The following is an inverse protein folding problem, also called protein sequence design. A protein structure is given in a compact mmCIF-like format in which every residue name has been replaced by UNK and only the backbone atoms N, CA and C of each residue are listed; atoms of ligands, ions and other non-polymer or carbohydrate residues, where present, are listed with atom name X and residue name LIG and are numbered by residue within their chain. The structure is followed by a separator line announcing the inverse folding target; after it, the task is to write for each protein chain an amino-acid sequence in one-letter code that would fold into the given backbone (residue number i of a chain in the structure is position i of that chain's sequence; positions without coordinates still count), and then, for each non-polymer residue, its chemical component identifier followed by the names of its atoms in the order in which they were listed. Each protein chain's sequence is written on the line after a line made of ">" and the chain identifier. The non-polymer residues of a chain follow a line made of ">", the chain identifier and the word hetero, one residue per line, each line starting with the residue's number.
data_IF_726668838679
#
_entry.id   IF_726668838679
#
_cell.length_a   1.000
_cell.length_b   1.000
_cell.length_c   1.000
_cell.angle_alpha   90.00
_cell.angle_beta   90.00
_cell.angle_gamma   90.00
#
_symmetry.space_group_name_H-M   'P 1'
#
loop_
_entity.id
_entity.type
_entity.pdbx_description
1 polymer ?
#
# COMPACT_ATOMS: atom_id res chain seq x y z
N UNK A 1 -23.75 35.07 0.57
CA UNK A 1 -23.52 33.97 0.51
C UNK A 1 -22.75 33.38 -0.50
N UNK A 2 -21.16 32.78 -0.22
CA UNK A 2 -19.95 32.27 -1.36
C UNK A 2 -20.77 31.43 -2.17
N UNK A 3 -20.55 31.52 -3.62
CA UNK A 3 -21.31 30.46 -4.37
C UNK A 3 -20.10 29.69 -4.31
N UNK A 4 -21.03 28.29 -3.84
CA UNK A 4 -20.14 26.85 -3.84
C UNK A 4 -19.53 26.44 -5.34
N UNK A 5 -18.51 26.58 -4.90
CA UNK A 5 -17.39 26.45 -6.29
C UNK A 5 -16.89 24.96 -6.55
N UNK A 6 -16.09 24.25 -7.66
CA UNK A 6 -15.72 23.52 -7.75
C UNK A 6 -14.45 23.59 -6.49
N UNK A 7 -13.25 24.81 -6.44
CA UNK A 7 -12.46 25.19 -5.40
C UNK A 7 -13.00 24.92 -3.75
N UNK A 8 -14.37 24.86 -3.57
CA UNK A 8 -14.87 24.83 -2.06
C UNK A 8 -14.81 23.03 -2.14
N UNK A 9 -14.92 21.74 -2.88
CA UNK A 9 -15.01 20.83 -2.48
C UNK A 9 -13.67 20.64 -3.11
N UNK A 10 -12.91 20.69 -3.91
CA UNK A 10 -11.98 20.46 -4.17
C UNK A 10 -10.85 20.60 -2.25
N UNK A 11 -11.14 21.98 -1.67
CA UNK A 11 -10.68 22.11 -0.71
C UNK A 11 -10.99 21.85 0.57
N UNK A 12 -12.18 20.61 0.49
CA UNK A 12 -12.46 20.60 1.19
C UNK A 12 -11.98 19.02 1.63
N UNK A 13 -11.77 17.85 0.32
CA UNK A 13 -11.63 16.93 -0.03
C UNK A 13 -9.70 17.24 0.40
N UNK A 14 -9.21 17.62 -0.03
CA UNK A 14 -7.92 18.24 0.44
C UNK A 14 -7.70 18.03 1.67
N UNK A 15 -8.21 19.06 3.00
CA UNK A 15 -8.15 18.93 3.87
C UNK A 15 -8.53 17.39 4.99
N UNK A 16 -9.33 16.68 4.56
CA UNK A 16 -9.46 15.40 4.62
C UNK A 16 -8.47 13.92 4.16
N UNK A 17 -8.18 14.30 3.31
CA UNK A 17 -7.57 13.45 2.58
C UNK A 17 -6.19 13.95 1.63
N UNK A 18 -5.38 14.91 1.80
CA UNK A 18 -4.17 15.97 1.64
C UNK A 18 -3.83 15.65 0.15
N UNK A 19 -5.05 14.93 -0.51
CA UNK A 19 -5.12 14.83 -1.98
C UNK A 19 -5.04 16.73 -2.62
N UNK A 20 -3.82 16.86 -3.42
CA UNK A 20 -4.08 17.88 -4.23
C UNK A 20 -4.39 17.91 -5.09
N UNK A 21 -5.29 19.21 -5.39
CA UNK A 21 -6.01 19.03 -7.12
C UNK A 21 -5.10 20.80 -7.69
N UNK A 22 -3.93 20.27 -8.60
CA UNK A 22 -3.61 21.46 -9.08
C UNK A 22 -4.72 21.89 -10.15
N UNK A 23 -4.19 22.83 -11.04
CA UNK A 23 -5.32 23.39 -11.75
C UNK A 23 -5.75 22.53 -13.16
N UNK A 24 -4.77 22.23 -13.90
CA UNK A 24 -4.63 20.90 -14.32
C UNK A 24 -6.00 19.48 -14.07
N UNK A 25 -5.49 19.44 -13.02
CA UNK A 25 -6.51 18.19 -12.28
C UNK A 25 -7.54 18.56 -11.59
N UNK A 26 -8.44 20.02 -11.70
CA UNK A 26 -9.60 20.39 -11.01
C UNK A 26 -10.56 20.11 -12.15
N UNK A 27 -9.94 19.76 -13.64
CA UNK A 27 -11.12 19.82 -14.86
C UNK A 27 -11.55 17.99 -14.92
N UNK A 28 -10.73 17.37 -14.36
CA UNK A 28 -11.12 15.71 -14.04
C UNK A 28 -12.25 15.86 -12.85
N UNK A 29 -11.94 16.83 -11.53
CA UNK A 29 -12.64 16.83 -10.64
C UNK A 29 -14.12 17.64 -11.23
N UNK A 30 -14.12 18.57 -11.92
CA UNK A 30 -15.54 18.70 -12.12
C UNK A 30 -16.13 18.13 -13.01
N UNK A 31 -15.60 17.84 -14.19
CA UNK A 31 -16.46 16.15 -14.67
C UNK A 31 -16.78 15.37 -13.64
N UNK A 32 -16.48 14.77 -13.30
CA UNK A 32 -16.89 13.97 -11.87
C UNK A 32 -17.54 14.63 -11.35
N UNK A 33 -17.67 15.92 -10.88
CA UNK A 33 -18.82 16.41 -9.82
C UNK A 33 -19.90 16.23 -11.03
N UNK A 34 -19.89 16.99 -12.01
CA UNK A 34 -21.09 17.16 -12.70
C UNK A 34 -21.81 15.79 -13.32
N UNK A 35 -21.18 14.33 -13.52
CA UNK A 35 -21.84 13.33 -13.33
C UNK A 35 -22.64 12.82 -12.59
N UNK A 36 -21.53 13.27 -11.31
CA UNK A 36 -22.19 12.48 -9.59
C UNK A 36 -23.55 13.45 -10.09
N UNK A 37 -23.54 15.28 -10.39
CA UNK A 37 -25.05 16.20 -10.14
C UNK A 37 -25.84 15.49 -10.71
N UNK A 38 -25.68 14.96 -12.30
CA UNK A 38 -26.41 14.35 -12.89
C UNK A 38 -27.23 13.06 -12.49
N UNK A 39 -26.32 11.91 -12.01
CA UNK A 39 -26.88 10.78 -11.10
C UNK A 39 -27.99 10.86 -10.22
N UNK A 40 -27.36 12.10 -9.21
CA UNK A 40 -28.44 12.33 -8.26
C UNK A 40 -29.55 13.33 -9.12
N UNK A 41 -29.89 13.82 -9.86
CA UNK A 41 -31.01 14.86 -10.13
C UNK A 41 -30.79 16.33 -9.45
N UNK A 42 -29.59 16.86 -8.77
CA UNK A 42 -29.03 17.95 -8.64
C UNK A 42 -29.10 19.19 -9.52
N UNK A 43 -29.46 19.99 -9.23
CA UNK A 43 -29.50 21.04 -9.89
C UNK A 43 -27.66 21.53 -10.12
N UNK A 44 -27.53 22.07 -9.45
CA UNK A 44 -26.22 22.64 -8.88
C UNK A 44 -25.12 22.38 -7.46
N UNK A 45 -23.78 22.98 -7.57
CA UNK A 45 -22.77 22.05 -6.80
C UNK A 45 -23.32 23.21 -5.42
N UNK A 46 -24.49 24.15 -5.33
CA UNK A 46 -24.50 24.55 -4.00
C UNK A 46 -25.54 23.26 -3.22
N UNK A 47 -26.41 23.15 -4.11
CA UNK A 47 -27.29 21.89 -3.40
C UNK A 47 -26.50 20.64 -2.55
N UNK A 48 -25.58 20.46 -3.73
CA UNK A 48 -24.52 18.95 -3.68
C UNK A 48 -23.86 18.73 -2.37
N UNK A 49 -23.24 20.44 -2.44
CA UNK A 49 -22.43 21.00 -1.13
C UNK A 49 -23.56 20.35 0.54
N UNK A 50 -24.68 20.95 0.22
CA UNK A 50 -25.33 20.75 1.46
C UNK A 50 -25.30 19.20 2.12
N UNK A 51 -25.80 18.91 0.89
CA UNK A 51 -26.14 16.82 0.80
C UNK A 51 -24.86 16.32 1.14
N UNK A 52 -23.31 16.75 0.68
CA UNK A 52 -22.16 16.19 0.76
C UNK A 52 -21.58 16.32 2.51
N UNK A 53 -21.66 17.78 2.68
CA UNK A 53 -21.08 17.91 4.32
C UNK A 53 -22.28 17.30 5.28
N UNK A 54 -23.81 16.56 4.80
CA UNK A 54 -24.44 15.98 5.72
C UNK A 54 -24.92 14.68 5.53
N UNK A 55 -24.27 13.86 4.90
CA UNK A 55 -23.75 12.60 4.32
C UNK A 55 -22.73 11.98 4.29
N UNK A 56 -22.29 11.53 5.65
CA UNK A 56 -20.69 10.76 5.48
C UNK A 56 -20.85 9.45 4.70
N UNK A 57 -21.78 8.75 3.89
CA UNK A 57 -21.64 7.91 3.11
C UNK A 57 -21.45 8.66 1.44
N UNK A 58 -21.93 9.35 1.32
CA UNK A 58 -21.67 10.44 0.05
C UNK A 58 -20.12 10.98 -0.30
N UNK A 59 -20.07 11.12 1.02
CA UNK A 59 -17.98 11.35 1.54
C UNK A 59 -17.21 10.51 0.71
N UNK A 60 -17.80 9.32 0.91
CA UNK A 60 -16.97 7.92 0.63
C UNK A 60 -17.37 7.65 -0.93
N UNK A 61 -18.47 8.09 -1.27
CA UNK A 61 -19.10 8.22 -2.83
C UNK A 61 -17.84 9.11 -3.62
N UNK A 62 -18.07 9.91 -2.98
CA UNK A 62 -16.48 11.13 -3.46
C UNK A 62 -15.40 10.74 -3.80
N UNK A 63 -14.76 10.10 -3.27
CA UNK A 63 -13.31 9.65 -2.82
C UNK A 63 -12.98 8.74 -3.67
N UNK A 64 -13.96 7.41 -3.84
CA UNK A 64 -13.99 6.62 -4.58
C UNK A 64 -14.60 6.94 -6.07
N UNK A 65 -15.12 8.25 -6.39
CA UNK A 65 -15.13 8.92 -7.91
C UNK A 65 -14.20 9.47 -8.60
N UNK A 66 -13.23 10.11 -7.14
CA UNK A 66 -12.37 11.05 -7.68
C UNK A 66 -10.89 10.32 -7.26
N UNK A 67 -10.63 9.16 -7.16
CA UNK A 67 -9.20 8.34 -6.86
C UNK A 67 -9.51 8.06 -8.56
N UNK A 68 -8.06 7.80 -8.78
CA UNK A 68 -7.31 6.93 -9.53
C UNK A 68 -6.77 5.30 -9.47
N UNK A 69 -7.49 4.25 -10.00
CA UNK A 69 -7.32 3.37 -8.95
C UNK A 69 -6.50 2.15 -10.03
N UNK A 70 -5.51 2.70 -10.65
CA UNK A 70 -4.84 1.91 -11.89
C UNK A 70 -3.69 1.02 -11.70
N UNK A 71 -4.03 -0.49 -11.08
CA UNK A 71 -2.76 -1.29 -10.83
C UNK A 71 -2.91 -2.58 -11.89
N UNK A 72 -1.71 -3.36 -11.51
CA UNK A 72 -1.48 -4.58 -11.90
C UNK A 72 -1.29 -5.37 -11.30
N UNK A 73 -1.01 -6.77 -11.48
CA UNK A 73 -0.25 -8.19 -10.78
C UNK A 73 1.20 -7.71 -11.23
N UNK A 74 2.23 -7.91 -10.26
CA UNK A 74 3.61 -7.59 -10.63
C UNK A 74 3.88 -6.25 -10.88
N UNK A 75 3.12 -5.06 -11.14
CA UNK A 75 3.86 -3.94 -11.53
C UNK A 75 5.04 -3.77 -11.11
N UNK A 76 6.05 -2.95 -12.11
CA UNK A 76 7.27 -2.74 -11.73
C UNK A 76 8.21 -3.90 -11.79
N UNK A 77 8.06 -4.96 -12.63
CA UNK A 77 9.17 -6.08 -12.42
C UNK A 77 10.33 -6.47 -11.85
N UNK A 78 11.08 -5.25 -11.68
CA UNK A 78 12.03 -4.93 -11.35
C UNK A 78 12.56 -5.09 -10.08
N UNK A 79 11.63 -4.29 -8.94
CA UNK A 79 11.47 -4.38 -7.53
C UNK A 79 10.94 -5.87 -7.02
N UNK A 80 10.34 -6.74 -7.95
CA UNK A 80 9.82 -7.94 -7.44
C UNK A 80 11.11 -8.70 -7.59
N UNK A 81 11.94 -8.84 -8.76
CA UNK A 81 13.01 -9.14 -8.99
C UNK A 81 14.14 -8.99 -7.53
N UNK A 82 14.16 -7.88 -7.35
CA UNK A 82 15.23 -7.10 -6.66
C UNK A 82 14.61 -7.53 -4.56
N UNK A 83 13.13 -7.46 -5.03
CA UNK A 83 12.62 -8.36 -3.29
C UNK A 83 13.38 -10.19 -3.72
N UNK A 84 13.25 -10.28 -4.25
CA UNK A 84 13.38 -12.39 -4.99
C UNK A 84 14.81 -12.00 -4.64
N UNK A 85 15.62 -11.32 -5.20
CA UNK A 85 17.08 -12.29 -5.25
C UNK A 85 18.38 -11.19 -3.98
N UNK A 86 17.70 -10.90 -3.16
CA UNK A 86 18.21 -9.49 -2.05
C UNK A 86 17.47 -9.37 -0.89
N UNK A 87 16.49 -9.37 -0.89
CA UNK A 87 15.40 -8.98 0.27
C UNK A 87 15.14 -10.23 0.79
N UNK A 88 14.40 -11.10 0.53
CA UNK A 88 13.96 -12.15 0.57
C UNK A 88 15.60 -12.91 1.44
N UNK A 89 16.81 -13.36 0.53
CA UNK A 89 17.75 -14.33 1.21
C UNK A 89 18.40 -13.50 2.69
N UNK A 90 18.08 -11.98 2.42
CA UNK A 90 18.77 -11.14 3.44
C UNK A 90 17.97 -11.76 4.48
N UNK A 91 16.51 -11.35 4.46
CA UNK A 91 15.16 -11.65 5.54
C UNK A 91 15.49 -13.39 6.36
N UNK A 92 16.01 -14.15 5.35
CA UNK A 92 16.25 -15.57 5.72
C UNK A 92 17.45 -15.75 6.61
N UNK A 93 18.77 -14.73 5.99
CA UNK A 93 20.03 -15.08 6.94
C UNK A 93 19.54 -14.08 8.20
N UNK A 94 18.97 -13.10 8.06
CA UNK A 94 19.10 -12.47 10.30
C UNK A 94 18.09 -12.82 10.46
N UNK A 95 16.87 -13.59 10.49
CA UNK A 95 15.59 -13.97 10.78
C UNK A 95 16.04 -15.27 10.98
N UNK A 96 16.21 -16.17 9.87
CA UNK A 96 16.83 -17.31 9.81
C UNK A 96 17.51 -18.33 10.47
N UNK A 97 18.37 -17.55 10.87
CA UNK A 97 19.67 -18.10 11.13
C UNK A 97 19.07 -19.23 12.90
N UNK A 98 18.60 -17.90 13.60
CA UNK A 98 17.71 -18.93 15.03
C UNK A 98 16.95 -19.68 14.49
N UNK A 99 15.86 -19.76 13.63
CA UNK A 99 15.01 -20.92 12.92
C UNK A 99 15.89 -21.66 12.60
N UNK A 100 16.79 -21.77 11.51
CA UNK A 100 17.53 -23.34 11.46
C UNK A 100 18.39 -23.95 12.11
N UNK A 101 19.03 -23.14 13.14
CA UNK A 101 19.39 -23.47 14.66
C UNK A 101 18.61 -24.47 15.48
N UNK A 102 17.62 -23.89 15.33
CA UNK A 102 16.01 -24.72 16.58
C UNK A 102 15.25 -25.62 15.40
N UNK A 103 15.42 -26.54 13.99
CA UNK A 103 14.77 -26.89 13.32
C UNK A 103 16.13 -28.03 13.02
N UNK A 104 17.07 -28.23 13.21
CA UNK A 104 17.85 -28.99 13.34
C UNK A 104 17.45 -30.31 14.48
N UNK A 105 17.11 -30.16 15.07
CA UNK A 105 16.47 -30.99 16.06
C UNK A 105 15.12 -31.42 16.12
N UNK A 106 14.68 -32.40 15.64
CA UNK A 106 13.46 -33.16 15.48
C UNK A 106 11.88 -32.78 15.97
N UNK A 107 11.72 -31.64 16.43
CA UNK A 107 10.58 -31.09 16.95
C UNK A 107 10.13 -29.71 16.17
N UNK A 108 9.20 -29.23 15.91
CA UNK A 108 8.65 -27.95 15.56
C UNK A 108 9.04 -27.35 16.28
N UNK A 109 9.28 -25.77 16.23
CA UNK A 109 10.20 -24.62 17.14
C UNK A 109 8.91 -24.65 17.73
N UNK A 110 9.18 -24.06 19.12
CA UNK A 110 8.36 -23.31 19.79
C UNK A 110 7.42 -22.15 19.23
N UNK A 111 6.61 -21.92 19.91
CA UNK A 111 6.13 -20.57 19.00
C UNK A 111 6.39 -19.45 19.11
N UNK A 112 7.19 -19.13 20.05
CA UNK A 112 8.15 -17.95 20.37
C UNK A 112 9.19 -17.72 19.10
N UNK A 113 9.28 -18.90 18.30
CA UNK A 113 10.69 -18.74 17.34
C UNK A 113 9.98 -18.37 16.18
N UNK A 114 8.79 -18.02 16.04
CA UNK A 114 8.52 -17.55 14.66
C UNK A 114 8.80 -17.00 14.47
N UNK A 115 9.34 -16.66 13.06
CA UNK A 115 9.84 -15.34 12.21
C UNK A 115 7.88 -14.40 12.02
N UNK A 116 8.52 -12.87 12.57
CA UNK A 116 8.07 -11.92 11.87
C UNK A 116 7.97 -11.35 11.10
N UNK A 117 7.06 -11.25 10.01
CA UNK A 117 7.49 -10.07 8.50
C UNK A 117 5.92 -9.10 8.28
N UNK A 118 6.27 -8.18 8.69
CA UNK A 118 5.37 -7.28 8.74
C UNK A 118 5.45 -6.04 7.31
N UNK A 119 4.41 -6.21 6.60
CA UNK A 119 4.44 -5.79 5.46
C UNK A 119 3.44 -4.31 5.11
N UNK A 120 3.65 -3.21 4.71
CA UNK A 120 2.78 -2.14 4.41
C UNK A 120 2.30 -2.12 3.03
N UNK A 121 1.33 -2.56 2.47
CA UNK A 121 1.00 -1.56 1.13
C UNK A 121 -0.38 -0.80 1.40
N UNK A 122 0.44 0.48 0.96
CA UNK A 122 -0.41 1.71 1.37
C UNK A 122 -0.38 2.17 0.09
N UNK A 123 -2.25 2.43 -0.32
CA UNK A 123 -2.37 2.70 -1.40
C UNK A 123 -2.85 1.47 -2.46
N UNK A 124 -3.50 0.98 -1.92
CA UNK A 124 -3.07 -0.89 -2.78
C UNK A 124 -4.07 -1.17 -3.95
N UNK A 125 -5.17 0.06 -3.94
CA UNK A 125 -5.73 -0.14 -4.60
C UNK A 125 -6.55 -1.56 -4.72
N UNK A 126 -7.18 -2.16 -5.96
CA UNK A 126 -7.68 -3.10 -6.03
C UNK A 126 -6.90 -4.35 -5.63
N UNK A 127 -5.58 -4.44 -5.13
CA UNK A 127 -5.34 -5.61 -4.38
C UNK A 127 -4.41 -6.29 -5.50
N UNK A 128 -4.04 -6.05 -6.20
CA UNK A 128 -3.02 -6.54 -7.35
C UNK A 128 -1.28 -6.76 -6.47
N UNK A 129 -1.14 -5.35 -6.03
CA UNK A 129 0.01 -4.94 -5.41
C UNK A 129 0.37 -5.89 -3.84
N UNK A 130 -0.76 -6.25 -3.15
CA UNK A 130 0.05 -6.33 -1.85
C UNK A 130 -0.90 -8.28 -1.70
N UNK A 131 -1.51 -8.71 -3.07
CA UNK A 131 -0.83 -10.18 -3.92
C UNK A 131 0.01 -10.61 -4.65
N UNK A 132 0.44 -9.78 -5.44
CA UNK A 132 1.82 -10.07 -6.00
C UNK A 132 3.16 -10.09 -4.57
N UNK A 133 2.79 -9.54 -3.64
CA UNK A 133 3.62 -9.81 -2.10
C UNK A 133 3.48 -11.17 -2.05
N UNK A 134 2.31 -11.05 -1.44
CA UNK A 134 2.16 -12.37 -0.65
C UNK A 134 2.56 -13.78 -2.17
N UNK A 135 1.94 -13.59 -2.90
CA UNK A 135 2.72 -14.91 -3.17
C UNK A 135 4.15 -14.78 -4.21
N UNK A 136 4.75 -13.64 -3.74
CA UNK A 136 6.44 -14.12 -4.03
C UNK A 136 7.21 -14.54 -2.82
N UNK A 137 6.82 -13.91 -1.70
CA UNK A 137 7.03 -14.02 -0.32
C UNK A 137 6.96 -15.99 -0.41
N UNK A 138 5.08 -16.31 -0.84
CA UNK A 138 4.87 -17.85 -0.48
C UNK A 138 5.68 -18.79 -1.57
N UNK A 139 6.32 -18.48 -2.56
CA UNK A 139 6.68 -19.41 -3.75
C UNK A 139 8.08 -19.07 -3.18
N UNK A 140 8.96 -18.04 -2.87
CA UNK A 140 10.50 -17.70 -2.54
C UNK A 140 11.45 -17.86 -1.24
N UNK A 141 10.23 -17.74 -0.17
CA UNK A 141 10.98 -17.84 1.09
C UNK A 141 11.09 -19.72 1.52
N UNK A 142 11.90 -20.05 1.31
CA UNK A 142 12.49 -21.75 1.55
C UNK A 142 10.91 -22.12 2.93
N UNK A 143 10.99 -21.87 3.84
CA UNK A 143 10.22 -22.67 4.89
C UNK A 143 8.47 -21.48 5.00
N UNK A 144 7.93 -20.71 3.78
CA UNK A 144 6.74 -19.98 4.40
C UNK A 144 5.71 -20.31 5.57
N UNK A 145 5.61 -21.46 5.88
CA UNK A 145 4.69 -21.63 6.90
C UNK A 145 5.50 -20.90 8.33
N UNK A 146 7.06 -21.09 8.51
CA UNK A 146 7.78 -21.07 9.59
C UNK A 146 7.44 -19.13 9.97
N UNK A 147 6.83 -18.23 9.11
CA UNK A 147 7.12 -17.40 8.97
C UNK A 147 5.44 -16.91 9.28
N UNK A 148 5.65 -15.54 10.11
CA UNK A 148 4.13 -15.36 10.51
C UNK A 148 4.31 -13.97 9.74
N UNK A 149 3.89 -14.37 8.10
CA UNK A 149 3.57 -12.68 7.09
C UNK A 149 2.36 -12.19 7.85
N UNK A 150 2.36 -11.10 7.85
CA UNK A 150 1.15 -10.15 8.01
C UNK A 150 1.43 -8.77 7.23
N UNK A 151 0.43 -8.83 6.43
CA UNK A 151 0.44 -7.63 5.35
C UNK A 151 -0.54 -7.03 5.06
N UNK A 152 -0.09 -5.58 5.93
CA UNK A 152 -1.35 -4.66 5.71
C UNK A 152 -1.49 -4.21 4.94
N UNK A 153 -2.88 -4.01 3.74
CA UNK A 153 -2.78 -3.23 2.71
C UNK A 153 -4.53 -2.26 3.00
N UNK A 154 -3.98 -1.20 2.55
CA UNK A 154 -5.17 -0.25 2.38
C UNK A 154 -5.24 0.87 1.33
N UNK A 155 -6.16 1.38 1.36
CA UNK A 155 -6.80 2.31 0.23
C UNK A 155 -7.76 3.54 0.60
N UNK A 156 -7.85 4.50 -0.31
CA UNK A 156 -8.64 5.44 0.72
C UNK A 156 -10.34 5.02 -0.51
N UNK A 157 -10.44 4.23 -0.78
CA UNK A 157 -11.35 3.73 -2.09
C UNK A 157 -11.59 2.62 -1.46
N UNK A 158 -13.12 2.67 -0.56
CA UNK A 158 -14.18 1.42 -0.08
C UNK A 158 -14.13 0.72 -0.79
N UNK A 159 -14.52 1.01 -2.44
CA UNK A 159 -15.25 0.23 -3.51
C UNK A 159 -13.12 -0.88 -3.53
N UNK A 160 -12.59 0.00 -3.93
CA UNK A 160 -11.44 -0.70 -4.52
C UNK A 160 -11.04 -2.07 -3.04
N UNK A 161 -10.95 -1.73 -2.22
CA UNK A 161 -11.16 -2.65 -0.27
C UNK A 161 -12.18 -3.74 -0.76
N UNK A 162 -13.14 -3.41 -1.10
CA UNK A 162 -13.76 -4.40 -1.52
C UNK A 162 -13.91 -5.74 -2.52
N UNK A 163 -13.34 -4.77 -3.38
CA UNK A 163 -12.79 -6.07 -4.81
C UNK A 163 -11.98 -6.07 -4.13
N UNK A 164 -10.70 -5.61 -3.42
CA UNK A 164 -9.73 -6.35 -3.26
C UNK A 164 -9.51 -7.73 -1.95
N UNK A 165 -10.13 -7.24 -1.01
CA UNK A 165 -10.99 -8.46 -0.04
C UNK A 165 -11.58 -9.62 -0.94
N UNK A 166 -12.62 -9.35 -2.14
CA UNK A 166 -12.82 -10.53 -3.08
C UNK A 166 -11.87 -11.62 -3.42
N UNK A 167 -10.78 -10.72 -4.09
CA UNK A 167 -9.41 -11.64 -4.45
C UNK A 167 -10.23 -11.60 -6.08
N UNK A 168 -11.61 -11.26 -6.83
CA UNK A 168 -11.78 -11.98 -7.82
C UNK A 168 -11.36 -11.08 -9.17
N UNK A 169 -10.68 -11.59 -10.04
CA UNK A 169 -10.02 -11.08 -11.31
C UNK A 169 -10.37 -11.18 -12.50
N UNK A 170 -10.70 -10.47 -13.70
CA UNK A 170 -11.30 -11.04 -14.78
C UNK A 170 -9.89 -11.51 -15.59
N UNK A 171 -9.50 -12.29 -16.51
CA UNK A 171 -8.65 -12.98 -17.33
C UNK A 171 -8.00 -11.94 -17.93
N UNK A 172 -8.32 -10.65 -18.31
CA UNK A 172 -7.24 -9.48 -18.66
C UNK A 172 -6.23 -9.11 -17.93
N UNK A 173 -6.83 -8.64 -16.32
CA UNK A 173 -6.27 -8.67 -15.65
C UNK A 173 -5.38 -9.74 -14.72
N UNK A 174 -5.05 -10.16 -15.32
CA UNK A 174 -4.30 -11.73 -14.95
C UNK A 174 -2.86 -12.19 -15.61
N UNK A 175 -2.81 -11.06 -17.02
CA UNK A 175 -1.59 -10.95 -17.68
C UNK A 175 -0.62 -10.35 -17.01
N UNK A 176 -0.50 -10.11 -15.94
CA UNK A 176 0.40 -9.14 -15.31
C UNK A 176 0.95 -10.34 -13.95
N UNK A 177 0.60 -11.81 -14.43
CA UNK A 177 0.89 -12.79 -13.45
C UNK A 177 2.60 -13.29 -13.94
N UNK A 178 3.38 -13.78 -13.74
CA UNK A 178 4.31 -14.54 -13.83
C UNK A 178 4.22 -16.18 -14.28
N UNK A 179 4.63 -16.51 -14.84
CA UNK A 179 5.07 -18.30 -15.59
C UNK A 179 3.74 -18.80 -14.88
N UNK A 180 3.69 -19.76 -13.75
CA UNK A 180 3.00 -20.71 -13.28
C UNK A 180 2.04 -19.92 -11.90
N UNK A 181 2.22 -18.89 -11.56
CA UNK A 181 1.43 -18.06 -10.42
C UNK A 181 0.57 -18.13 -11.08
N UNK A 182 -0.49 -17.94 -12.26
CA UNK A 182 -2.27 -18.28 -11.54
C UNK A 182 -2.28 -19.86 -11.66
N UNK A 183 -1.86 -20.68 -11.83
CA UNK A 183 -1.84 -21.81 -11.66
C UNK A 183 -1.67 -22.50 -10.11
N UNK A 184 -0.72 -21.68 -9.66
CA UNK A 184 -0.39 -21.59 -8.15
C UNK A 184 -1.66 -21.48 -7.44
N UNK A 185 -1.64 -19.92 -7.76
CA UNK A 185 -2.61 -19.21 -6.31
C UNK A 185 -3.48 -18.54 -6.70
N UNK A 186 -3.60 -19.18 -7.80
CA UNK A 186 -4.95 -18.99 -8.54
C UNK A 186 -6.41 -20.17 -8.33
N UNK A 187 -7.52 -19.81 -8.24
CA UNK A 187 -8.57 -21.04 -8.38
C UNK A 187 -9.91 -20.42 -10.13
N UNK A 188 -9.75 -20.80 -10.80
CA UNK A 188 -10.61 -20.61 -11.86
C UNK A 188 -12.05 -20.52 -11.19
N UNK A 189 -12.89 -19.19 -11.48
CA UNK A 189 -14.28 -18.98 -11.02
C UNK A 189 -15.01 -18.07 -12.06
N UNK A 190 -16.04 -18.73 -12.89
CA UNK A 190 -16.83 -17.57 -13.88
C UNK A 190 -15.76 -17.64 -14.93
N UNK A 191 -15.59 -16.46 -15.49
CA UNK A 191 -15.03 -15.53 -16.48
C UNK A 191 -13.44 -15.20 -16.11
N UNK A 192 -13.22 -15.77 -14.94
CA UNK A 192 -11.94 -15.03 -14.43
C UNK A 192 -11.50 -15.74 -13.24
N UNK A 193 -10.79 -15.69 -12.09
CA UNK A 193 -9.91 -16.13 -11.70
C UNK A 193 -10.00 -15.76 -9.45
N UNK A 194 -10.34 -16.43 -8.95
CA UNK A 194 -10.15 -16.03 -7.77
C UNK A 194 -8.97 -16.18 -6.63
N UNK A 195 -7.69 -15.43 -6.32
CA UNK A 195 -7.34 -16.00 -5.27
C UNK A 195 -7.14 -16.97 -4.20
N UNK A 196 -6.42 -17.51 -4.42
CA UNK A 196 -6.80 -18.68 -3.18
C UNK A 196 -6.37 -18.11 -1.56
N UNK A 197 -7.11 -19.13 -1.27
CA UNK A 197 -7.57 -18.60 0.39
C UNK A 197 -6.03 -18.35 1.34
N UNK A 198 -4.75 -19.60 1.03
CA UNK A 198 -3.69 -19.46 1.44
C UNK A 198 -2.89 -18.53 1.65
N UNK A 199 -3.17 -17.53 0.14
CA UNK A 199 -2.67 -15.79 -0.03
C UNK A 199 -3.22 -15.43 0.43
N UNK A 200 -4.77 -15.29 0.58
CA UNK A 200 -5.83 -14.14 1.27
C UNK A 200 -5.59 -14.19 2.64
N UNK A 201 -4.93 -14.91 3.28
CA UNK A 201 -5.04 -14.59 4.76
C UNK A 201 -3.22 -14.22 5.67
N UNK A 202 -2.48 -14.35 4.73
CA UNK A 202 -1.23 -13.02 4.80
C UNK A 202 -1.88 -11.65 4.60
N UNK A 203 -3.01 -11.35 4.25
CA UNK A 203 -3.35 -10.09 3.80
C UNK A 203 -4.83 -9.54 4.74
N UNK A 204 -4.18 -8.22 5.43
CA UNK A 204 -5.48 -7.56 6.28
C UNK A 204 -5.38 -6.48 5.39
N UNK A 205 -6.92 -6.41 4.57
CA UNK A 205 -7.04 -5.38 3.60
C UNK A 205 -8.34 -4.16 5.00
N UNK A 206 -7.97 -2.92 4.56
CA UNK A 206 -8.64 -1.92 5.39
C UNK A 206 -8.66 -0.82 4.84
N UNK A 207 -9.87 0.15 5.10
CA UNK A 207 -9.76 1.23 4.38
C UNK A 207 -8.66 2.12 4.78
N UNK A 208 -7.76 2.58 4.29
CA UNK A 208 -6.83 3.79 4.97
C UNK A 208 -6.62 4.76 4.21
N UNK A 209 -6.76 5.73 5.11
CA UNK A 209 -6.26 7.21 4.74
C UNK A 209 -4.92 7.88 4.93
N UNK A 210 -3.89 7.85 4.18
CA UNK A 210 -2.71 8.80 4.31
C UNK A 210 -2.91 10.03 5.41
N UNK A 211 -3.22 10.40 5.37
CA UNK A 211 -3.63 11.49 6.14
C UNK A 211 -3.91 11.53 7.74
N UNK A 212 -4.61 10.46 7.60
CA UNK A 212 -4.83 9.79 9.32
C UNK A 212 -2.94 9.20 9.44
N UNK A 213 -2.51 8.51 8.98
CA UNK A 213 -0.94 8.14 8.61
C UNK A 213 0.45 9.34 9.30
N UNK A 214 -0.22 10.18 8.52
CA UNK A 214 0.84 11.54 8.48
C UNK A 214 0.43 12.53 9.78
N UNK A 215 -0.77 12.31 10.39
CA UNK A 215 -1.16 13.04 11.88
C UNK A 215 -1.05 11.90 12.90
N UNK A 216 -0.52 10.89 12.98
CA UNK A 216 -0.17 9.77 13.76
C UNK A 216 -1.39 9.07 14.35
N UNK A 217 -2.49 9.58 13.84
CA UNK A 217 -3.98 8.73 14.09
C UNK A 217 -3.81 7.58 13.90
N UNK A 218 -4.87 6.72 14.96
CA UNK A 218 -5.02 5.16 14.80
C UNK A 218 -5.05 4.52 12.98
N UNK A 219 -4.77 4.07 12.10
CA UNK A 219 -5.15 3.33 11.23
C UNK A 219 -6.57 2.78 11.62
N UNK A 220 -7.84 2.72 11.31
CA UNK A 220 -8.94 2.18 11.42
C UNK A 220 -8.78 0.76 11.80
N UNK A 221 -9.43 -0.12 13.24
CA UNK A 221 -9.67 -1.64 13.35
C UNK A 221 -8.05 -1.88 13.40
N UNK A 222 -6.77 -1.26 13.25
CA UNK A 222 -5.58 -2.61 12.66
C UNK A 222 -5.36 -1.78 14.15
N UNK A 223 -4.42 -2.28 15.11
CA UNK A 223 -3.40 -1.44 16.24
C UNK A 223 -1.97 -1.73 15.62
N UNK A 224 -1.99 -0.66 14.22
CA UNK A 224 -0.40 -0.34 14.03
C UNK A 224 0.22 0.64 15.28
N UNK A 225 -0.39 0.91 16.24
CA UNK A 225 -0.21 1.76 17.19
C UNK A 225 1.44 1.96 17.97
N UNK A 226 2.16 0.92 17.10
CA UNK A 226 3.36 0.40 17.46
C UNK A 226 4.46 -0.39 16.66
N UNK A 227 3.34 -0.58 15.34
CA UNK A 227 4.10 -1.77 14.21
C UNK A 227 5.04 -1.19 13.50
N UNK A 228 6.03 -1.49 13.43
CA UNK A 228 7.43 -1.15 13.08
C UNK A 228 7.23 -2.27 11.10
N UNK A 229 7.66 -2.13 10.45
CA UNK A 229 7.24 -2.82 9.33
C UNK A 229 8.99 -2.76 8.79
N UNK A 230 8.59 -4.23 7.91
CA UNK A 230 9.85 -4.91 7.72
C UNK A 230 10.41 -4.59 6.19
N UNK A 231 9.15 -4.10 5.58
CA UNK A 231 8.86 -3.38 4.43
C UNK A 231 7.62 -2.84 4.04
N UNK A 232 7.74 -1.92 3.27
CA UNK A 232 6.86 -0.41 3.16
C UNK A 232 6.59 -0.30 1.56
N UNK A 233 5.30 -0.73 0.88
CA UNK A 233 5.06 -0.61 -0.72
C UNK A 233 4.19 0.79 -0.07
N UNK A 234 4.59 2.36 -1.17
CA UNK A 234 3.93 3.34 -1.43
C UNK A 234 4.11 4.14 -2.51
N UNK A 235 3.46 3.10 -3.72
CA UNK A 235 3.83 3.34 -5.09
C UNK A 235 2.79 3.67 -5.90
N UNK A 236 3.22 5.01 -6.23
CA UNK A 236 1.66 5.75 -7.28
C UNK A 236 0.58 6.28 -6.71
N UNK A 237 1.11 6.75 -5.47
CA UNK A 237 0.38 7.30 -4.43
C UNK A 237 0.43 8.61 -3.79
N UNK A 238 2.37 8.87 -3.60
CA UNK A 238 2.34 10.01 -3.43
C UNK A 238 2.78 11.08 -4.67
N UNK A 239 2.47 10.98 -6.13
CA UNK A 239 1.89 12.19 -6.67
C UNK A 239 1.63 12.34 -7.02
N UNK A 240 -0.23 12.33 -6.23
CA UNK A 240 -1.42 12.87 -5.56
C UNK A 240 -1.35 14.27 -4.78
N UNK A 241 -0.38 14.31 -4.05
CA UNK A 241 0.09 14.81 -2.70
C UNK A 241 1.03 16.38 -3.19
N UNK A 242 0.75 17.62 -1.97
CA UNK A 242 1.63 18.50 -2.50
C UNK A 242 2.86 18.01 -2.01
N UNK A 243 3.85 18.70 -2.43
CA UNK A 243 5.39 18.65 -2.08
C UNK A 243 5.57 18.53 -0.45
N UNK A 244 4.89 19.27 0.16
CA UNK A 244 4.66 19.41 1.74
C UNK A 244 4.31 18.36 2.54
N UNK A 245 2.95 17.48 1.71
CA UNK A 245 2.58 16.32 2.61
C UNK A 245 3.47 15.55 1.89
N UNK A 246 3.95 15.14 0.97
CA UNK A 246 4.65 14.17 0.53
C UNK A 246 6.18 14.19 1.30
N UNK A 247 6.73 15.08 1.96
CA UNK A 247 7.77 15.36 2.72
C UNK A 247 7.64 14.87 4.45
N UNK A 248 6.02 14.87 4.65
CA UNK A 248 5.54 14.59 5.58
C UNK A 248 5.45 13.10 5.71
N UNK A 249 4.47 12.60 4.44
CA UNK A 249 4.64 11.17 4.52
C UNK A 249 5.61 10.71 4.22
N UNK A 250 6.82 10.53 3.71
CA UNK A 250 8.58 10.18 3.23
C UNK A 250 8.64 10.27 4.94
N UNK A 251 8.86 11.06 6.05
CA UNK A 251 9.28 11.26 6.96
C UNK A 251 8.15 10.56 8.44
N UNK A 252 7.20 9.82 7.50
CA UNK A 252 6.37 9.22 8.38
C UNK A 252 6.63 7.98 8.06
N UNK A 253 6.81 7.45 6.84
CA UNK A 253 7.22 5.80 6.27
C UNK A 253 8.95 5.95 6.39
N UNK A 254 9.29 6.56 6.96
CA UNK A 254 10.82 6.57 7.53
C UNK A 254 10.86 5.73 9.23
N UNK A 255 9.52 6.68 9.70
CA UNK A 255 9.32 6.06 11.04
C UNK A 255 8.61 4.72 11.55
N UNK A 256 7.71 4.10 10.70
CA UNK A 256 7.65 3.36 10.28
C UNK A 256 8.11 2.00 10.28
N UNK A 257 8.96 2.19 9.58
CA UNK A 257 10.03 1.30 9.21
C UNK A 257 10.94 0.64 10.56
N UNK A 258 11.28 -0.65 10.74
CA UNK A 258 12.56 -0.68 11.59
C UNK A 258 13.86 -0.35 11.09
N UNK A 259 14.47 -0.61 11.69
CA UNK A 259 16.21 -0.34 11.08
C UNK A 259 16.80 -1.77 10.26
N UNK A 260 17.38 -1.15 9.10
CA UNK A 260 17.19 -2.59 8.21
C UNK A 260 16.28 -2.31 7.13
N UNK A 261 15.19 -2.00 7.36
CA UNK A 261 13.65 -1.90 6.76
C UNK A 261 13.84 -1.14 5.05
N UNK A 262 12.85 -1.87 4.24
CA UNK A 262 13.03 -1.38 3.22
C UNK A 262 12.09 -0.19 2.52
N UNK A 263 11.78 0.52 1.60
CA UNK A 263 10.67 1.38 1.37
C UNK A 263 10.51 1.17 -0.45
N UNK A 264 9.98 1.01 -1.00
CA UNK A 264 9.38 0.79 -2.34
C UNK A 264 8.29 1.90 -2.87
N UNK A 265 9.02 3.11 -3.85
CA UNK A 265 8.04 3.96 -4.33
C UNK A 265 7.65 3.70 -5.54
N UNK A 266 6.93 4.19 -6.35
CA UNK A 266 6.94 3.98 -7.76
C UNK A 266 7.59 5.37 -8.27
N UNK A 267 7.79 4.99 -9.71
CA UNK A 267 9.14 5.14 -10.94
C UNK A 267 8.89 6.78 -10.93
N UNK A 268 7.66 7.11 -11.09
CA UNK A 268 7.73 8.70 -10.94
C UNK A 268 7.73 9.23 -9.47
N UNK A 269 8.29 8.62 -8.08
CA UNK A 269 7.97 9.36 -6.53
C UNK A 269 9.75 9.05 -6.23
N UNK A 270 10.69 9.83 -6.72
CA UNK A 270 11.81 9.69 -6.46
C UNK A 270 12.30 10.87 -5.03
N UNK A 271 12.78 9.97 -4.17
CA UNK A 271 12.67 10.97 -2.68
C UNK A 271 14.19 11.65 -2.98
N UNK A 272 15.13 12.22 -3.81
CA UNK A 272 15.73 12.98 -4.08
C UNK A 272 15.80 14.54 -4.25
N UNK A 273 14.75 14.56 -4.61
CA UNK A 273 13.36 15.80 -4.43
C UNK A 273 13.36 16.50 -2.78
N UNK A 274 12.93 15.26 -1.73
CA UNK A 274 13.27 15.83 -0.28
C UNK A 274 14.00 15.79 0.75
N UNK A 275 14.32 16.08 1.84
CA UNK A 275 14.98 15.85 3.20
C UNK A 275 14.68 14.69 3.76
N UNK A 276 15.83 13.54 3.27
CA UNK A 276 15.49 12.40 3.80
C UNK A 276 16.41 11.49 4.41
N UNK A 277 16.47 10.49 5.71
CA UNK A 277 17.55 9.62 6.02
C UNK A 277 17.53 8.41 5.09
N UNK A 278 17.18 8.03 4.17
CA UNK A 278 16.46 6.70 3.23
C UNK A 278 17.98 6.83 2.67
N UNK A 279 18.73 5.75 2.45
CA UNK A 279 19.79 5.33 1.80
C UNK A 279 18.82 4.59 0.39
N UNK A 280 19.18 5.35 -0.90
CA UNK A 280 18.55 4.69 -2.39
C UNK A 280 19.62 3.58 -2.33
N UNK A 281 18.57 2.09 -2.86
CA UNK A 281 19.47 0.87 -3.16
C UNK A 281 19.64 1.05 -5.06
N UNK A 282 20.69 1.37 -5.22
CA UNK A 282 21.32 1.58 -5.99
C UNK A 282 21.38 0.38 -7.44
N UNK A 283 21.80 -0.49 -7.14
CA UNK A 283 21.80 -2.24 -7.74
C UNK A 283 20.85 -2.11 -8.34
N UNK A 284 19.15 -1.90 -7.37
CA UNK A 284 17.87 -2.14 -7.86
C UNK A 284 17.57 -2.08 -9.35
N UNK A 285 18.22 -0.65 -10.04
CA UNK A 285 17.95 0.17 -11.19
C UNK A 285 16.65 0.50 -10.89
N UNK A 286 16.06 0.84 -9.74
CA UNK A 286 14.83 1.10 -9.50
C UNK A 286 14.33 1.68 -8.12
N UNK A 287 13.49 2.35 -8.18
CA UNK A 287 13.31 3.17 -6.47
C UNK A 287 13.24 2.38 -5.58
N UNK A 288 14.12 1.85 -5.20
CA UNK A 288 13.75 1.13 -3.76
C UNK A 288 14.91 1.90 -2.51
N UNK A 289 14.26 2.00 -1.41
CA UNK A 289 15.22 3.02 0.09
C UNK A 289 15.23 1.81 1.17
N UNK A 290 16.20 1.79 2.23
CA UNK A 290 17.00 1.82 3.10
C UNK A 290 16.53 2.30 3.82
N UNK A 291 16.20 2.12 5.10
CA UNK A 291 16.31 2.28 6.59
C UNK A 291 17.64 1.91 6.97
N UNK A 292 18.65 2.70 7.25
CA UNK A 292 20.03 1.86 7.54
C UNK A 292 19.81 2.03 9.29
N UNK A 293 20.38 0.38 9.94
CA UNK A 293 20.69 0.66 11.26
C UNK A 293 21.12 1.53 12.01
N UNK A 294 20.80 2.06 12.74
CA UNK A 294 21.50 2.73 13.67
C UNK A 294 23.15 2.03 14.37
N UNK A 295 24.00 2.73 13.80
CA UNK A 295 24.84 2.26 14.24
C UNK A 295 25.06 2.29 15.93
N UNK A 296 25.09 1.42 16.75
CA UNK A 296 25.46 1.54 18.20
C UNK A 296 26.75 1.79 17.77
N UNK A 297 26.98 2.96 18.55
CA UNK A 297 28.48 3.12 19.03
C UNK A 297 29.17 1.67 20.13
N UNK A 298 30.17 1.85 18.76
CA UNK A 298 31.47 0.95 19.75
C UNK A 298 32.02 2.66 19.94
N UNK A 299 32.14 2.62 20.83
CA UNK A 299 33.24 3.49 21.52
C UNK A 299 34.56 2.95 21.92
N UNK A 300 35.12 3.27 20.71
CA UNK A 300 36.69 2.98 20.72
C UNK A 300 36.99 2.96 22.21
N UNK A 301 37.90 2.35 23.21
CA UNK A 301 38.09 2.32 24.10
C UNK A 301 40.21 2.68 23.66
#
# INVERSE_FOLDING_TARGET
>A
MNETSVDTIANFIQQRTHLFFAEHKKSILKQRLAERLKCLGFPDLATYWHYLISNANEELILLDLITINETSFFRNPKQFRYLTEFIIPELEAQKGEEVVRSWGIAEPPPPSSIMKLHILSAGCSTGEEPYSVAMTLFDKLRYPMAWDINILAGDLSERCIQSAKAGYYDIDRLKGLPGNYAQKYMESYGTGSIVKNEIKKLIKFGHMNLHNIINNEPLSNHEINSSQFDIIFCRNVMIYFSPETQQQLINTLFRLLVPGGYLFTGDAEPLHLYNHDFVQVREAGCLIYRKMETSNNVRAV
#
